data_IF_682234856319
#
_entry.id   IF_682234856319
#
_cell.length_a   1.000
_cell.length_b   1.000
_cell.length_c   1.000
_cell.angle_alpha   90.00
_cell.angle_beta   90.00
_cell.angle_gamma   90.00
#
_symmetry.space_group_name_H-M   'P 1'
#
loop_
_entity.id
_entity.type
_entity.pdbx_description
1 polymer ?
#
# COMPACT_ATOMS: atom_id res chain seq x y z
N UNK A 1 14.74 -15.73 41.73
CA UNK A 1 14.70 -15.27 40.32
C UNK A 1 14.34 -16.08 39.56
N UNK A 2 12.84 -16.67 39.13
CA UNK A 2 12.64 -18.01 39.02
C UNK A 2 13.03 -18.22 37.68
N UNK A 3 13.50 -19.16 37.40
CA UNK A 3 13.95 -19.28 35.86
C UNK A 3 12.66 -20.10 35.10
N UNK A 4 11.54 -20.24 36.11
CA UNK A 4 10.52 -20.48 35.15
C UNK A 4 9.82 -19.21 34.85
N UNK A 5 10.26 -18.15 35.24
CA UNK A 5 9.36 -16.91 34.56
C UNK A 5 9.91 -16.24 33.01
N UNK A 6 11.11 -17.03 33.09
CA UNK A 6 12.04 -16.86 31.85
C UNK A 6 11.51 -17.93 30.86
N UNK A 7 11.07 -19.27 30.97
CA UNK A 7 10.55 -20.24 29.88
C UNK A 7 9.24 -19.83 29.74
N UNK A 8 8.50 -19.53 30.63
CA UNK A 8 6.67 -18.73 30.05
C UNK A 8 7.32 -17.78 29.19
N UNK A 9 8.03 -16.88 29.43
CA UNK A 9 8.34 -15.40 28.06
C UNK A 9 8.49 -16.40 27.31
N UNK A 10 9.62 -17.20 26.89
CA UNK A 10 10.32 -18.06 25.81
C UNK A 10 9.01 -18.43 24.63
N UNK A 11 8.14 -19.29 25.64
CA UNK A 11 6.84 -20.02 25.21
C UNK A 11 6.06 -19.18 24.55
N UNK A 12 5.66 -17.67 25.45
CA UNK A 12 4.67 -17.02 24.95
C UNK A 12 5.06 -16.46 23.77
N UNK A 13 6.63 -16.07 23.25
CA UNK A 13 7.06 -15.45 22.21
C UNK A 13 6.98 -16.30 20.82
N UNK A 14 6.50 -18.06 20.79
CA UNK A 14 6.99 -19.05 19.80
C UNK A 14 5.33 -19.29 19.95
N UNK A 15 4.00 -18.72 20.61
CA UNK A 15 3.27 -19.15 20.06
C UNK A 15 2.28 -17.78 19.20
N UNK A 16 3.30 -16.77 18.79
CA UNK A 16 3.24 -16.16 17.97
C UNK A 16 4.01 -15.99 16.52
N UNK A 17 4.27 -17.19 16.33
CA UNK A 17 4.72 -17.61 14.66
C UNK A 17 3.65 -18.01 13.95
N UNK A 18 2.66 -18.12 14.49
CA UNK A 18 1.19 -18.97 14.04
C UNK A 18 0.42 -17.58 13.56
N UNK A 19 0.94 -16.56 13.15
CA UNK A 19 -0.22 -15.63 12.93
C UNK A 19 -0.37 -15.43 11.36
N UNK A 20 -0.82 -17.17 11.07
CA UNK A 20 -2.02 -17.22 9.98
C UNK A 20 -2.63 -15.35 9.72
N UNK A 21 -2.81 -15.03 8.16
CA UNK A 21 -3.22 -13.78 8.12
C UNK A 21 -5.45 -14.00 8.39
N UNK A 22 -4.89 -13.36 9.72
CA UNK A 22 -6.25 -13.00 9.98
C UNK A 22 -7.09 -12.57 9.31
N UNK A 23 -7.35 -13.00 8.26
CA UNK A 23 -8.61 -12.81 7.87
C UNK A 23 -10.14 -12.73 8.44
N UNK A 24 -10.79 -11.61 8.84
CA UNK A 24 -11.93 -11.57 9.13
C UNK A 24 -12.85 -11.58 8.24
N UNK A 25 -13.98 -13.05 8.49
CA UNK A 25 -14.70 -12.97 8.07
C UNK A 25 -16.58 -12.11 8.09
N UNK A 26 -16.76 -11.69 7.10
CA UNK A 26 -18.03 -10.62 7.70
C UNK A 26 -18.95 -11.52 8.06
N UNK A 27 -20.05 -11.05 8.35
CA UNK A 27 -21.22 -11.52 8.59
C UNK A 27 -22.43 -12.33 7.92
N UNK A 28 -21.57 -11.97 6.64
CA UNK A 28 -22.00 -13.01 5.31
C UNK A 28 -20.95 -13.55 4.83
N UNK A 29 -19.92 -13.81 5.54
CA UNK A 29 -18.91 -15.65 5.67
C UNK A 29 -17.88 -14.51 4.16
N UNK A 30 -18.10 -13.31 3.56
CA UNK A 30 -16.73 -12.98 2.75
C UNK A 30 -15.95 -12.57 3.42
N UNK A 31 -14.54 -12.71 2.66
CA UNK A 31 -12.83 -12.23 3.60
C UNK A 31 -12.72 -10.57 3.47
N UNK A 32 -12.86 -10.50 4.49
CA UNK A 32 -12.26 -8.86 4.40
C UNK A 32 -10.80 -8.78 4.60
N UNK A 33 -10.04 -8.24 4.05
CA UNK A 33 -8.46 -7.81 3.97
C UNK A 33 -8.38 -6.51 4.45
N UNK A 34 -7.53 -5.99 5.06
CA UNK A 34 -6.90 -4.66 5.55
C UNK A 34 -5.40 -4.73 5.41
N UNK A 35 -5.02 -3.17 5.38
CA UNK A 35 -3.57 -2.91 5.68
C UNK A 35 -2.71 -3.67 6.85
N UNK A 36 -2.34 -4.57 7.25
CA UNK A 36 -1.21 -4.77 8.60
C UNK A 36 0.45 -4.27 8.10
N UNK A 37 0.82 -3.71 9.02
CA UNK A 37 2.32 -3.20 9.24
C UNK A 37 2.84 -3.93 10.09
N UNK A 38 3.93 -4.55 10.02
CA UNK A 38 4.36 -6.01 10.78
C UNK A 38 5.47 -4.24 11.88
N UNK A 39 5.78 -4.80 12.88
CA UNK A 39 6.23 -3.59 13.99
C UNK A 39 7.93 -2.96 13.24
N UNK A 40 8.61 -4.35 12.94
CA UNK A 40 9.82 -4.12 12.27
C UNK A 40 9.88 -3.78 11.08
N UNK A 41 8.89 -3.42 10.01
CA UNK A 41 8.75 -2.88 8.83
C UNK A 41 9.02 -1.43 8.74
N UNK A 42 10.38 -0.96 8.58
CA UNK A 42 11.14 -0.17 7.67
C UNK A 42 10.59 0.12 6.50
N UNK A 43 9.26 0.92 6.56
CA UNK A 43 9.02 0.82 5.24
C UNK A 43 9.24 1.90 4.59
N UNK A 44 10.43 2.01 4.05
CA UNK A 44 11.15 3.22 3.59
C UNK A 44 10.65 3.74 2.10
N UNK A 45 9.53 4.65 2.73
CA UNK A 45 8.92 5.60 1.53
C UNK A 45 9.81 6.52 1.31
N UNK A 46 10.37 6.32 -0.37
CA UNK A 46 11.26 7.35 -1.13
C UNK A 46 10.93 8.90 -0.36
N UNK A 47 12.00 9.55 -0.46
CA UNK A 47 12.13 11.07 0.30
C UNK A 47 12.06 12.19 -1.21
N UNK A 48 11.13 12.75 -1.00
CA UNK A 48 10.46 13.90 -2.22
C UNK A 48 11.74 14.67 -2.80
N UNK A 49 13.09 14.68 -1.88
CA UNK A 49 13.99 15.32 -2.48
C UNK A 49 15.33 14.47 -2.99
N UNK A 50 14.95 13.33 -2.69
CA UNK A 50 15.53 12.68 -3.44
C UNK A 50 16.30 12.38 -5.00
N UNK A 51 17.25 11.88 -5.23
CA UNK A 51 17.77 12.08 -6.72
C UNK A 51 16.93 11.55 -8.06
N UNK A 52 15.40 11.25 -7.86
CA UNK A 52 15.26 10.23 -8.90
C UNK A 52 14.40 11.36 -9.82
N UNK A 53 13.35 11.21 -10.69
CA UNK A 53 13.17 12.02 -12.00
C UNK A 53 11.68 12.34 -11.26
N UNK A 54 11.23 13.33 -11.53
CA UNK A 54 9.87 14.40 -10.53
C UNK A 54 9.17 13.29 -11.12
N UNK A 55 8.38 12.97 -12.36
CA UNK A 55 7.44 12.12 -12.40
C UNK A 55 7.47 10.81 -12.06
N UNK A 56 8.45 10.15 -11.12
CA UNK A 56 9.18 8.57 -10.14
C UNK A 56 8.31 9.54 -8.92
N UNK A 57 8.72 10.93 -8.41
CA UNK A 57 8.51 11.03 -6.69
C UNK A 57 7.16 11.32 -7.03
N UNK A 58 6.35 12.02 -7.88
CA UNK A 58 4.92 12.22 -7.66
C UNK A 58 3.72 10.46 -8.05
N UNK A 59 4.75 9.81 -8.97
CA UNK A 59 3.95 8.83 -9.22
C UNK A 59 4.22 7.48 -7.72
N UNK A 60 4.93 7.47 -6.85
CA UNK A 60 4.99 6.71 -5.60
C UNK A 60 3.84 7.33 -4.95
N UNK A 61 3.33 8.00 -4.89
CA UNK A 61 1.96 8.36 -3.52
C UNK A 61 0.39 7.97 -4.39
N UNK A 62 1.20 8.02 -5.89
CA UNK A 62 -0.17 7.66 -6.43
C UNK A 62 -0.30 6.06 -5.87
N UNK A 63 0.83 5.07 -6.48
CA UNK A 63 0.64 4.11 -6.54
C UNK A 63 0.18 3.55 -5.32
N UNK A 64 0.82 4.03 -4.27
CA UNK A 64 0.59 3.56 -3.10
C UNK A 64 -0.84 3.50 -2.86
N UNK A 65 -1.39 4.85 -2.83
CA UNK A 65 -2.90 5.44 -2.54
C UNK A 65 -3.80 3.88 -2.84
N UNK A 66 -3.52 3.86 -4.22
CA UNK A 66 -4.19 2.76 -5.35
C UNK A 66 -3.81 1.41 -4.72
N UNK A 67 -2.52 0.86 -4.37
CA UNK A 67 -2.59 -0.15 -3.72
C UNK A 67 -3.63 -0.62 -1.97
N UNK A 68 -3.30 0.81 -1.59
CA UNK A 68 -4.32 0.50 -0.14
C UNK A 68 -5.92 0.43 -0.47
N UNK A 69 -6.33 1.26 -2.19
CA UNK A 69 -7.57 0.76 -2.05
C UNK A 69 -8.11 -0.56 -2.83
N UNK A 70 -6.97 -1.38 -3.28
CA UNK A 70 -7.28 -2.63 -3.73
C UNK A 70 -6.83 -3.53 -2.45
N UNK A 71 -6.27 -3.32 -1.51
CA UNK A 71 -6.15 -4.14 -0.04
C UNK A 71 -7.30 -4.21 0.53
N UNK A 72 -7.87 -2.88 1.00
CA UNK A 72 -8.99 -2.39 1.82
C UNK A 72 -10.05 -2.92 1.45
N UNK A 73 -11.01 -3.95 1.83
CA UNK A 73 -12.37 -4.01 1.58
C UNK A 73 -13.26 -2.83 1.83
N UNK A 74 -13.34 -2.72 2.84
CA UNK A 74 -14.20 -1.60 2.99
C UNK A 74 -13.77 0.11 2.90
N UNK A 75 -14.49 0.94 2.55
CA UNK A 75 -14.00 2.12 2.30
C UNK A 75 -13.88 2.90 3.41
N UNK A 76 -14.04 2.62 4.39
CA UNK A 76 -14.16 3.22 6.26
C UNK A 76 -12.36 2.90 6.39
N UNK A 77 -12.13 1.56 6.04
CA UNK A 77 -10.41 0.78 6.81
C UNK A 77 -9.70 1.58 5.35
N UNK A 78 -9.79 2.10 4.32
CA UNK A 78 -9.25 2.44 3.29
C UNK A 78 -9.02 3.91 3.40
N UNK A 79 -10.12 4.68 4.18
CA UNK A 79 -10.11 6.34 4.60
C UNK A 79 -8.82 6.48 5.92
N UNK A 80 -9.33 5.50 6.69
CA UNK A 80 -7.99 5.25 7.85
C UNK A 80 -6.64 4.94 7.56
N UNK A 81 -6.30 4.03 6.42
CA UNK A 81 -5.34 3.67 6.25
C UNK A 81 -4.31 5.00 5.56
N UNK A 82 -5.56 5.33 4.34
CA UNK A 82 -4.74 6.34 4.14
C UNK A 82 -4.64 7.42 4.66
N UNK A 83 -4.92 7.67 5.91
CA UNK A 83 -4.75 9.26 6.80
C UNK A 83 -3.20 8.79 7.26
N UNK A 84 -3.33 7.37 7.97
CA UNK A 84 -2.00 6.77 8.17
C UNK A 84 -0.84 7.39 6.87
N UNK A 85 -0.98 6.74 6.00
CA UNK A 85 -0.03 6.81 5.05
C UNK A 85 0.16 8.46 4.70
N UNK A 86 -0.23 9.00 4.21
CA UNK A 86 -0.37 10.22 4.33
C UNK A 86 0.10 10.58 5.15
N UNK A 87 0.44 11.10 6.62
CA UNK A 87 1.49 11.22 7.40
C UNK A 87 2.79 11.07 6.96
N UNK A 88 2.84 9.55 7.07
CA UNK A 88 4.21 9.27 6.71
C UNK A 88 4.81 9.89 5.54
N UNK A 89 4.14 9.88 4.44
CA UNK A 89 4.59 10.82 3.28
C UNK A 89 4.85 12.19 3.69
N UNK A 90 4.04 12.78 4.31
CA UNK A 90 4.25 14.47 4.81
C UNK A 90 5.53 14.35 5.51
N UNK A 91 5.70 13.18 6.58
CA UNK A 91 7.29 13.39 7.25
C UNK A 91 8.24 12.71 6.05
N UNK A 92 8.24 12.90 4.64
CA UNK A 92 9.20 12.37 4.01
C UNK A 92 9.14 13.45 2.83
N UNK A 93 8.62 14.80 2.83
CA UNK A 93 8.76 16.18 2.55
C UNK A 93 7.72 16.03 0.99
N UNK A 94 7.06 15.12 1.06
CA UNK A 94 5.27 15.26 -0.23
C UNK A 94 4.84 16.55 0.38
N UNK A 95 4.31 17.39 -0.88
CA UNK A 95 3.37 18.55 -0.99
C UNK A 95 2.12 17.83 -0.27
N UNK A 96 1.53 18.87 0.39
CA UNK A 96 0.36 18.51 0.10
C UNK A 96 -1.09 18.31 -0.57
N UNK A 97 -0.50 19.05 -2.19
CA UNK A 97 -1.10 19.19 -3.08
C UNK A 97 -1.01 18.05 -4.28
N UNK A 98 0.20 17.53 -4.18
CA UNK A 98 0.85 15.52 -4.99
C UNK A 98 -0.29 14.69 -3.85
N UNK A 99 0.07 15.10 -2.70
CA UNK A 99 -1.15 13.81 -1.50
C UNK A 99 -2.44 14.41 -1.94
N UNK A 100 -2.87 15.03 -1.89
CA UNK A 100 -4.42 15.59 -2.11
C UNK A 100 -4.64 14.66 -3.83
N UNK A 101 -3.87 14.75 -4.93
CA UNK A 101 -4.77 14.62 -6.32
C UNK A 101 -4.51 13.22 -5.80
N UNK A 102 -3.25 12.54 -5.56
CA UNK A 102 -3.08 11.00 -5.00
C UNK A 102 -4.34 10.28 -4.66
N UNK A 103 -4.55 10.66 -3.29
CA UNK A 103 -5.83 10.75 -2.91
C UNK A 103 -7.11 10.29 -3.35
N UNK A 104 -7.47 11.83 -4.12
CA UNK A 104 -8.34 11.83 -4.44
C UNK A 104 -9.09 10.83 -5.80
N UNK A 105 -7.81 10.43 -7.05
CA UNK A 105 -7.30 9.39 -7.83
C UNK A 105 -7.70 8.38 -7.16
N UNK A 106 -7.65 7.81 -6.01
CA UNK A 106 -7.91 6.35 -5.34
C UNK A 106 -9.00 6.52 -4.87
N UNK A 107 -9.58 7.13 -4.51
CA UNK A 107 -11.02 7.66 -3.71
C UNK A 107 -11.68 7.09 -5.00
N UNK A 108 -11.59 8.02 -6.21
CA UNK A 108 -12.54 7.67 -7.40
C UNK A 108 -12.80 6.79 -8.13
N UNK A 109 -11.64 5.83 -7.87
CA UNK A 109 -11.37 4.38 -9.10
C UNK A 109 -11.97 3.00 -7.70
N UNK A 110 -12.79 2.79 -7.99
CA UNK A 110 -13.68 1.61 -7.35
C UNK A 110 -12.50 0.38 -7.41
N UNK A 111 -12.53 0.15 -6.18
CA UNK A 111 -11.80 -1.23 -6.08
C UNK A 111 -11.90 -2.60 -7.11
N UNK A 112 -13.21 -2.56 -7.66
CA UNK A 112 -13.25 -3.54 -8.79
C UNK A 112 -12.11 -3.50 -9.71
N UNK A 113 -12.56 -2.06 -10.42
CA UNK A 113 -11.78 -2.18 -11.13
C UNK A 113 -9.55 -2.20 -11.30
N UNK A 114 -9.55 -2.00 -9.68
CA UNK A 114 -8.29 -1.97 -9.64
C UNK A 114 -7.98 -3.67 -9.73
N UNK A 115 -8.42 -4.32 -9.22
CA UNK A 115 -8.75 -6.33 -9.05
C UNK A 115 -8.75 -6.64 -10.05
N UNK A 116 -9.76 -6.12 -10.92
CA UNK A 116 -9.35 -7.00 -12.59
C UNK A 116 -9.15 -5.56 -13.72
N UNK A 117 -8.50 -5.48 -13.78
CA UNK A 117 -7.99 -4.56 -14.73
C UNK A 117 -8.22 -5.22 -16.17
N UNK A 118 -8.72 -4.32 -16.99
CA UNK A 118 -8.89 -4.83 -18.63
C UNK A 118 -7.70 -4.53 -19.28
N UNK A 119 -7.78 -6.05 -19.95
CA UNK A 119 -6.70 -6.52 -21.18
C UNK A 119 -6.83 -5.14 -21.96
N UNK A 120 -5.76 -3.49 -22.07
CA UNK A 120 -5.80 -3.23 -22.57
C UNK A 120 -5.11 -3.10 -23.85
N UNK A 121 -5.58 -3.47 -25.43
CA UNK A 121 -5.16 -4.17 -26.69
C UNK A 121 -3.88 -3.16 -26.60
N UNK A 122 -2.39 -4.16 -27.04
CA UNK A 122 -1.35 -3.32 -27.15
C UNK A 122 -1.18 -2.90 -28.53
N UNK A 123 -1.31 -1.65 -28.41
CA UNK A 123 -1.18 -1.17 -29.98
C UNK A 123 0.57 -1.53 -30.03
N UNK A 124 0.92 -2.44 -30.89
CA UNK A 124 1.97 -2.41 -31.41
C UNK A 124 3.32 -1.01 -31.68
N UNK A 125 4.02 -0.70 -31.17
CA UNK A 125 5.36 0.45 -31.20
C UNK A 125 5.91 -0.18 -32.86
N UNK A 126 5.34 0.42 -33.92
CA UNK A 126 6.02 -0.06 -34.99
C UNK A 126 5.86 1.41 -35.57
N UNK A 127 6.51 2.74 -35.08
CA UNK A 127 6.45 3.77 -35.97
C UNK A 127 7.53 4.64 -35.12
N UNK A 128 8.92 4.56 -35.04
CA UNK A 128 10.21 5.45 -34.57
C UNK A 128 11.30 5.31 -34.56
N UNK A 129 11.86 4.69 -35.76
CA UNK A 129 13.04 4.22 -36.28
C UNK A 129 13.01 3.91 -37.84
N UNK A 130 12.38 5.10 -38.51
CA UNK A 130 13.60 5.25 -40.00
C UNK A 130 13.00 6.73 -40.15
N UNK A 131 13.84 7.82 -39.87
CA UNK A 131 14.13 9.02 -41.17
C UNK A 131 14.81 9.68 -40.50
N UNK A 132 15.93 9.38 -40.36
CA UNK A 132 17.28 9.96 -40.71
C UNK A 132 18.26 9.47 -41.94
N UNK A 133 19.14 10.28 -42.73
CA UNK A 133 19.09 10.20 -44.06
C UNK A 133 18.60 9.61 -45.33
#
# INVERSE_FOLDING_TARGET
>A
MDLEAVRILEELEEESRDTASMHEKDEFGYLQSDVHRKETAVNSLLHASSSHPPQTITAVPIGQYLRMRRICSTDESFEFQAQELRCRFRDRGYSQRTLRKAYNRAKQTPRIELLYPEKKQKEDCKQAYYTII
#
